data_IF_954332649391
#
_entry.id   IF_954332649391
#
_cell.length_a   1.000
_cell.length_b   1.000
_cell.length_c   1.000
_cell.angle_alpha   90.00
_cell.angle_beta   90.00
_cell.angle_gamma   90.00
#
_symmetry.space_group_name_H-M   'P 1'
#
loop_
_entity.id
_entity.type
_entity.pdbx_description
1 polymer ?
#
# COMPACT_ATOMS: atom_id res chain seq x y z
N UNK A 1 -29.24 -50.55 8.20
CA UNK A 1 -27.18 -49.84 8.44
C UNK A 1 -26.63 -49.41 7.54
N UNK A 2 -26.99 -49.87 6.25
CA UNK A 2 -26.23 -49.39 5.18
C UNK A 2 -26.55 -47.54 5.00
N UNK A 3 -27.76 -47.17 5.10
CA UNK A 3 -27.97 -46.04 4.66
C UNK A 3 -27.45 -44.85 5.70
N UNK A 4 -27.45 -45.19 6.86
CA UNK A 4 -26.98 -44.55 8.08
C UNK A 4 -25.19 -43.95 7.73
N UNK A 5 -24.78 -45.36 7.66
CA UNK A 5 -22.87 -44.81 6.87
C UNK A 5 -23.02 -43.75 5.98
N UNK A 6 -23.79 -43.94 5.01
CA UNK A 6 -23.40 -42.78 3.75
C UNK A 6 -24.17 -41.80 4.37
N UNK A 7 -24.89 -41.38 5.28
CA UNK A 7 -25.66 -40.06 5.50
C UNK A 7 -24.20 -39.38 6.13
N UNK A 8 -23.41 -40.50 7.28
CA UNK A 8 -22.59 -40.07 7.71
C UNK A 8 -21.15 -39.53 6.89
N UNK A 9 -20.93 -39.90 6.06
CA UNK A 9 -19.64 -39.96 4.88
C UNK A 9 -20.13 -38.40 4.35
N UNK A 10 -21.40 -38.37 4.02
CA UNK A 10 -21.55 -36.80 3.54
C UNK A 10 -22.01 -35.71 3.96
N UNK A 11 -22.10 -35.95 5.00
CA UNK A 11 -22.23 -34.77 6.18
C UNK A 11 -20.66 -34.35 6.62
N UNK A 12 -19.50 -35.46 6.82
CA UNK A 12 -18.45 -35.14 7.04
C UNK A 12 -17.59 -34.19 5.44
N UNK A 13 -18.03 -34.99 4.30
CA UNK A 13 -17.17 -33.98 3.17
C UNK A 13 -18.18 -32.63 3.09
N UNK A 14 -19.49 -32.19 3.40
CA UNK A 14 -20.12 -30.80 3.54
C UNK A 14 -19.31 -30.06 4.58
N UNK A 15 -19.14 -30.62 5.54
CA UNK A 15 -18.56 -30.02 6.44
C UNK A 15 -16.62 -29.47 6.14
N UNK A 16 -16.36 -30.03 5.17
CA UNK A 16 -14.81 -29.69 4.60
C UNK A 16 -14.67 -29.21 3.76
N UNK A 17 -15.94 -29.10 2.92
CA UNK A 17 -16.04 -27.94 1.98
C UNK A 17 -16.16 -26.43 2.30
N UNK A 18 -17.07 -26.73 3.17
CA UNK A 18 -17.80 -25.25 4.36
C UNK A 18 -16.01 -24.87 4.76
N UNK A 19 -15.74 -25.50 5.48
CA UNK A 19 -14.15 -24.72 6.08
C UNK A 19 -13.28 -24.48 4.87
N UNK A 20 -13.24 -24.97 3.75
CA UNK A 20 -12.43 -24.38 2.71
C UNK A 20 -12.91 -23.29 1.86
N UNK A 21 -14.28 -23.06 1.74
CA UNK A 21 -14.78 -22.00 1.24
C UNK A 21 -14.75 -20.99 2.22
N UNK A 22 -14.45 -21.00 3.63
CA UNK A 22 -14.40 -20.21 4.71
C UNK A 22 -12.87 -19.45 4.62
N UNK A 23 -12.20 -20.54 4.55
CA UNK A 23 -10.57 -20.03 4.41
C UNK A 23 -10.07 -19.34 3.01
N UNK A 24 -10.87 -19.36 2.33
CA UNK A 24 -10.55 -18.37 0.70
C UNK A 24 -11.69 -17.70 1.02
N UNK A 25 -12.55 -17.21 1.80
CA UNK A 25 -13.01 -16.30 1.97
C UNK A 25 -12.61 -14.93 2.66
N UNK A 26 -11.85 -15.36 3.75
CA UNK A 26 -11.35 -14.90 4.73
C UNK A 26 -9.43 -14.32 4.32
N UNK A 27 -8.87 -15.27 3.23
CA UNK A 27 -7.83 -14.67 2.44
C UNK A 27 -8.14 -13.68 1.52
N UNK A 28 -9.27 -13.92 0.84
CA UNK A 28 -9.55 -12.66 0.00
C UNK A 28 -10.17 -11.32 0.56
N UNK A 29 -10.39 -11.46 1.78
CA UNK A 29 -10.86 -10.06 2.15
C UNK A 29 -9.75 -9.78 3.13
N UNK A 30 -8.86 -10.61 3.52
CA UNK A 30 -7.20 -10.09 3.75
C UNK A 30 -6.65 -8.57 3.24
N UNK A 31 -6.99 -9.36 1.79
CA UNK A 31 -5.98 -8.96 0.52
C UNK A 31 -6.79 -7.53 0.09
N UNK A 32 -8.20 -7.72 0.46
CA UNK A 32 -8.80 -5.99 -0.24
C UNK A 32 -8.54 -5.45 0.94
N UNK A 33 -8.56 -5.73 2.31
CA UNK A 33 -8.29 -4.85 3.10
C UNK A 33 -7.20 -4.22 3.26
N UNK A 34 -5.51 -4.86 2.87
CA UNK A 34 -4.44 -4.18 2.49
C UNK A 34 -4.28 -3.76 1.59
N UNK A 35 -5.20 -3.74 0.05
CA UNK A 35 -5.19 -3.02 -0.67
C UNK A 35 -6.08 -1.99 -0.50
N UNK A 36 -6.75 -1.46 0.18
CA UNK A 36 -7.70 -0.79 0.85
C UNK A 36 -6.67 0.35 1.55
N UNK A 37 -6.22 -0.43 2.41
CA UNK A 37 -5.05 0.31 3.36
C UNK A 37 -3.82 1.17 2.57
N UNK A 38 -3.53 0.48 1.63
CA UNK A 38 -2.24 1.04 0.82
C UNK A 38 -3.02 2.24 -0.10
N UNK A 39 -4.01 1.79 -0.69
CA UNK A 39 -4.72 3.15 -1.21
C UNK A 39 -4.91 4.18 -0.41
N UNK A 40 -5.50 4.32 0.86
CA UNK A 40 -5.92 5.35 1.80
C UNK A 40 -4.38 5.73 2.15
N UNK A 41 -3.37 5.30 2.02
CA UNK A 41 -1.81 5.70 2.61
C UNK A 41 -1.40 6.42 1.80
N UNK A 42 -1.81 6.00 0.05
CA UNK A 42 -1.46 6.52 -0.81
C UNK A 42 -2.01 7.86 -1.28
N UNK A 43 -3.29 7.84 -0.47
CA UNK A 43 -4.48 8.98 -0.40
C UNK A 43 -3.82 10.08 0.34
N UNK A 44 -3.50 9.45 1.40
CA UNK A 44 -3.00 10.36 2.89
C UNK A 44 -1.32 11.08 2.51
N UNK A 45 -0.74 10.14 1.99
CA UNK A 45 0.65 10.61 1.25
C UNK A 45 0.11 12.08 0.44
N UNK A 46 -0.66 12.20 -0.41
CA UNK A 46 -1.20 12.91 -1.81
C UNK A 46 -1.81 14.13 -0.60
N UNK A 47 -2.36 14.20 0.32
CA UNK A 47 -2.82 15.04 0.94
C UNK A 47 -1.73 15.67 1.64
N UNK A 48 -0.81 15.19 2.21
CA UNK A 48 0.31 16.13 2.78
C UNK A 48 1.13 16.61 2.06
N UNK A 49 1.47 15.89 0.95
CA UNK A 49 2.41 16.73 -0.42
C UNK A 49 1.48 17.84 -0.87
N UNK A 50 0.19 18.43 -0.25
CA UNK A 50 -0.52 19.91 -0.43
C UNK A 50 -0.15 20.56 -0.10
N UNK A 51 1.00 20.57 0.75
CA UNK A 51 1.25 21.68 1.75
C UNK A 51 2.59 21.89 1.27
N UNK A 52 3.52 22.80 2.38
CA UNK A 52 5.00 23.14 1.98
C UNK A 52 5.94 21.51 1.32
N UNK A 53 5.25 20.62 1.66
CA UNK A 53 5.97 19.34 0.71
C UNK A 53 5.73 18.85 -0.35
N UNK A 54 4.99 19.55 -1.02
CA UNK A 54 5.13 19.84 -2.69
C UNK A 54 6.07 20.08 -3.39
N UNK A 55 7.20 20.99 -2.87
CA UNK A 55 8.23 21.17 -3.19
C UNK A 55 9.47 19.75 -2.85
N UNK A 56 9.22 18.64 -2.68
CA UNK A 56 9.84 17.72 -2.05
C UNK A 56 9.25 16.50 -3.67
N UNK A 57 8.20 16.62 -3.61
CA UNK A 57 7.72 16.22 -5.34
C UNK A 57 8.41 16.18 -6.64
N UNK A 58 9.12 17.65 -6.69
CA UNK A 58 9.96 17.84 -7.92
C UNK A 58 11.59 16.91 -8.10
N UNK A 59 11.80 16.48 -6.92
CA UNK A 59 12.88 15.49 -6.78
C UNK A 59 12.86 14.19 -6.15
N UNK A 60 13.47 13.13 -6.60
CA UNK A 60 13.72 11.97 -6.11
C UNK A 60 13.64 11.77 -4.55
N UNK A 61 13.25 10.90 -3.82
CA UNK A 61 13.29 10.63 -2.63
C UNK A 61 14.49 10.80 -2.20
N UNK A 62 15.64 10.27 -3.01
CA UNK A 62 16.92 10.01 -2.08
C UNK A 62 18.00 12.04 -2.38
N UNK A 63 17.21 12.26 -3.05
CA UNK A 63 17.70 13.64 -3.05
C UNK A 63 17.08 14.66 -2.09
N UNK A 64 16.01 14.31 -1.18
CA UNK A 64 15.55 15.08 -0.14
C UNK A 64 15.83 15.99 1.06
N UNK A 65 16.92 14.91 1.18
CA UNK A 65 18.09 15.32 2.34
C UNK A 65 19.02 16.63 2.03
N UNK A 66 19.06 16.80 0.69
CA UNK A 66 20.23 17.34 -0.34
C UNK A 66 19.01 19.20 -0.43
N UNK A 67 17.94 19.05 -0.44
CA UNK A 67 17.00 19.85 -1.05
C UNK A 67 16.62 20.96 0.28
N UNK A 68 17.53 20.94 1.30
CA UNK A 68 16.99 21.55 2.59
C UNK A 68 16.87 23.05 2.19
N UNK A 69 17.60 23.80 1.63
CA UNK A 69 17.51 24.88 1.40
C UNK A 69 16.33 25.30 0.20
N UNK A 70 16.35 24.92 -0.39
CA UNK A 70 15.60 24.99 -1.82
C UNK A 70 14.18 24.59 -1.25
N UNK A 71 13.64 24.18 -0.26
CA UNK A 71 12.46 23.61 0.15
C UNK A 71 12.43 23.74 1.83
N UNK A 72 12.71 25.03 2.12
CA UNK A 72 12.89 25.16 3.54
C UNK A 72 12.04 24.85 4.45
N UNK A 73 10.57 25.46 3.99
CA UNK A 73 9.69 24.44 4.79
C UNK A 73 8.97 23.85 5.02
N UNK A 74 10.12 22.59 3.86
CA UNK A 74 9.40 21.22 4.07
C UNK A 74 10.14 20.16 5.29
N UNK A 75 9.08 19.23 5.16
CA UNK A 75 9.51 18.76 5.94
C UNK A 75 10.00 16.58 5.57
N UNK A 76 10.39 16.52 5.19
CA UNK A 76 10.45 14.76 4.90
C UNK A 76 9.78 13.68 5.47
N UNK A 77 10.26 14.18 6.74
CA UNK A 77 9.13 13.17 7.71
C UNK A 77 8.01 12.80 7.71
N UNK A 78 7.41 14.36 7.18
CA UNK A 78 6.29 14.14 6.78
C UNK A 78 5.56 13.51 5.72
N UNK A 79 6.74 13.55 4.49
CA UNK A 79 5.95 12.24 3.75
C UNK A 79 6.53 10.83 3.87
N UNK A 80 7.71 10.39 4.57
CA UNK A 80 8.39 9.24 4.96
C UNK A 80 7.60 8.05 5.59
N UNK A 81 6.24 8.59 6.13
CA UNK A 81 5.39 8.03 7.16
C UNK A 81 4.32 8.63 7.33
N UNK A 82 2.92 7.73 7.94
CA UNK A 82 2.23 8.14 8.75
C UNK A 82 1.49 7.12 8.97
N UNK A 83 -0.07 7.17 9.14
CA UNK A 83 -0.87 6.19 10.34
C UNK A 83 -2.09 6.28 8.97
N UNK A 84 -2.66 5.46 8.69
CA UNK A 84 -4.39 5.32 8.24
C UNK A 84 -5.21 4.34 9.00
N UNK A 85 -5.72 5.07 9.83
CA UNK A 85 -6.91 4.48 11.28
C UNK A 85 -5.40 3.72 12.28
N UNK A 86 -5.37 2.98 12.51
CA UNK A 86 -4.22 2.33 13.25
C UNK A 86 -2.97 1.60 12.31
N UNK A 87 -2.88 1.53 10.91
CA UNK A 87 -1.71 0.86 10.86
C UNK A 87 -0.92 2.16 10.13
N UNK A 88 0.18 1.55 10.14
CA UNK A 88 1.52 2.73 9.98
C UNK A 88 1.92 2.58 8.65
N UNK A 89 2.17 2.83 7.90
CA UNK A 89 2.24 2.73 6.53
C UNK A 89 3.89 3.90 6.08
N UNK A 90 4.96 3.39 5.45
CA UNK A 90 6.47 4.07 5.03
C UNK A 90 6.51 4.52 3.98
N UNK A 91 7.07 5.36 3.36
CA UNK A 91 7.37 5.64 2.27
C UNK A 91 8.85 4.76 1.85
N UNK A 92 8.77 3.51 0.59
CA UNK A 92 9.69 2.84 0.16
C UNK A 92 10.75 3.62 -1.10
N UNK A 93 10.15 4.20 -1.59
CA UNK A 93 10.69 5.49 -2.90
C UNK A 93 9.24 6.29 -3.36
N UNK A 94 10.57 7.42 -4.23
CA UNK A 94 9.90 8.40 -4.81
C UNK A 94 10.37 8.66 -6.06
N UNK A 95 10.11 8.82 -7.35
CA UNK A 95 10.85 8.76 -8.44
C UNK A 95 9.48 9.86 -9.18
N UNK A 96 10.21 10.94 -9.44
CA UNK A 96 9.17 12.06 -10.06
C UNK A 96 9.38 11.92 -11.49
N UNK A 97 8.30 12.07 -13.04
CA UNK A 97 8.54 12.39 -13.85
C UNK A 97 7.78 13.81 -14.49
N UNK A 98 7.93 13.63 -15.69
CA UNK A 98 6.75 15.42 -16.03
C UNK A 98 5.92 15.45 -15.44
N UNK A 99 4.87 14.34 -15.89
CA UNK A 99 3.34 15.37 -15.25
C UNK A 99 2.68 14.15 -13.86
N UNK A 100 3.94 13.02 -13.84
CA UNK A 100 3.50 12.26 -13.09
C UNK A 100 4.79 11.54 -11.92
N UNK A 101 4.56 10.71 -10.68
CA UNK A 101 5.27 10.33 -10.15
C UNK A 101 5.29 8.76 -10.11
N UNK A 102 6.08 8.25 -9.48
CA UNK A 102 5.53 6.71 -9.33
C UNK A 102 5.96 6.84 -7.15
N UNK A 103 4.93 5.96 -6.56
CA UNK A 103 4.94 6.07 -5.61
C UNK A 103 5.53 4.76 -5.15
N UNK A 104 6.12 4.21 -3.83
CA UNK A 104 5.96 2.92 -3.52
C UNK A 104 6.01 3.44 -2.12
N UNK A 105 4.93 2.10 -1.43
CA UNK A 105 4.78 2.45 0.14
C UNK A 105 4.48 0.92 0.81
N UNK A 106 4.71 0.96 2.25
CA UNK A 106 4.97 -0.24 2.73
C UNK A 106 4.12 -0.27 4.09
N UNK A 107 3.21 -1.29 4.07
CA UNK A 107 2.42 -1.12 5.48
C UNK A 107 3.18 -1.73 6.61
N UNK A 108 2.80 -1.91 7.90
CA UNK A 108 3.50 -2.30 9.12
C UNK A 108 3.48 -3.86 8.65
N UNK A 109 2.79 -4.41 8.09
CA UNK A 109 2.79 -6.23 8.15
C UNK A 109 3.66 -5.95 6.85
N UNK A 110 4.36 -5.50 6.42
CA UNK A 110 5.22 -5.89 4.91
C UNK A 110 4.87 -5.86 3.48
N UNK A 111 3.05 -5.69 3.41
CA UNK A 111 2.59 -5.85 2.39
C UNK A 111 3.10 -4.18 1.81
N UNK A 112 3.26 -4.23 0.34
CA UNK A 112 3.89 -3.05 -0.56
C UNK A 112 2.58 -2.29 -1.45
N UNK A 113 2.97 -1.99 -1.99
CA UNK A 113 1.84 -1.18 -3.20
C UNK A 113 2.64 -0.19 -3.68
N UNK A 114 2.81 0.05 -5.42
CA UNK A 114 3.16 1.36 -6.89
C UNK A 114 1.73 1.84 -6.83
N UNK A 115 2.13 3.09 -6.94
CA UNK A 115 0.92 4.14 -7.13
C UNK A 115 1.66 4.79 -7.81
N UNK A 116 0.41 4.85 -9.38
CA UNK A 116 1.07 6.65 -10.01
C UNK A 116 0.17 7.57 -9.70
N UNK A 117 1.33 8.79 -9.42
CA UNK A 117 0.38 10.30 -8.91
C UNK A 117 0.95 10.92 -9.87
N UNK A 118 -0.55 11.05 -10.70
CA UNK A 118 -0.38 12.62 -11.89
C UNK A 118 -0.34 13.77 -10.81
N UNK A 119 0.41 14.44 -11.49
CA UNK A 119 1.29 15.71 -10.83
C UNK A 119 0.27 16.77 -12.04
N UNK A 120 0.66 18.34 -11.29
CA UNK A 120 0.20 19.24 -12.38
C UNK A 120 1.22 19.57 -12.69
N UNK A 121 1.59 20.05 -14.21
CA UNK A 121 2.54 20.58 -14.68
C UNK A 121 3.08 21.98 -14.58
N UNK A 122 2.34 22.84 -13.90
CA UNK A 122 2.86 23.95 -13.31
C UNK A 122 3.09 24.27 -12.26
N UNK A 123 2.33 23.42 -11.33
CA UNK A 123 2.60 23.75 -10.00
C UNK A 123 2.88 22.24 -9.07
N UNK A 124 3.60 22.06 -8.55
CA UNK A 124 3.94 20.97 -7.79
C UNK A 124 2.89 20.59 -6.90
N UNK A 125 1.96 20.05 -7.43
CA UNK A 125 0.45 19.48 -6.82
C UNK A 125 0.28 18.35 -6.98
N UNK A 126 -0.27 17.51 -6.51
CA UNK A 126 -0.88 15.75 -6.89
C UNK A 126 -2.52 16.45 -7.06
N UNK A 127 -2.94 15.65 -8.55
CA UNK A 127 -3.97 15.90 -9.03
C UNK A 127 -4.92 14.37 -9.09
N UNK A 128 -4.16 13.52 -8.91
CA UNK A 128 -4.91 12.02 -9.01
C UNK A 128 -3.72 11.60 -8.67
N UNK A 129 -4.47 10.13 -8.20
CA UNK A 129 -3.95 8.68 -7.60
C UNK A 129 -4.31 7.61 -8.25
N UNK A 130 -3.88 6.83 -8.92
CA UNK A 130 -3.95 5.44 -9.18
C UNK A 130 -3.13 4.43 -9.37
N UNK A 131 -3.76 3.17 -9.08
CA UNK A 131 -3.17 1.89 -8.90
C UNK A 131 -2.19 1.63 -9.61
N UNK A 132 -1.03 1.12 -9.78
CA UNK A 132 -0.26 0.62 -10.92
C UNK A 132 0.01 -0.75 -10.45
N UNK A 133 1.00 -1.33 -9.24
CA UNK A 133 0.57 -2.94 -8.57
C UNK A 133 0.70 -3.08 -7.39
N UNK A 134 -0.21 -3.64 -6.74
CA UNK A 134 -0.31 -3.93 -5.10
C UNK A 134 0.60 -5.03 -5.06
N UNK A 135 1.42 -5.76 -4.22
CA UNK A 135 2.57 -6.82 -3.87
C UNK A 135 1.86 -7.01 -2.62
N UNK A 136 1.78 -8.33 -2.82
CA UNK A 136 1.76 -9.30 -1.54
C UNK A 136 2.81 -9.11 -0.39
N UNK A 137 3.07 -9.75 0.75
CA UNK A 137 4.04 -9.28 2.00
C UNK A 137 5.34 -10.03 0.91
N UNK A 138 6.32 -8.99 1.34
CA UNK A 138 7.58 -9.03 0.57
C UNK A 138 8.62 -10.37 1.39
N UNK A 139 9.12 -11.39 1.19
CA UNK A 139 9.53 -12.60 1.56
C UNK A 139 10.67 -12.27 2.12
N UNK A 140 10.66 -11.51 3.47
CA UNK A 140 11.70 -11.32 4.26
C UNK A 140 12.59 -12.33 4.70
N UNK A 141 12.03 -13.33 4.81
CA UNK A 141 12.86 -14.59 5.15
C UNK A 141 14.62 -14.86 4.73
N UNK A 142 14.12 -14.12 3.30
CA UNK A 142 15.71 -14.50 2.33
C UNK A 142 16.70 -13.61 2.45
N UNK A 143 16.33 -12.17 3.32
CA UNK A 143 17.41 -11.20 3.67
C UNK A 143 18.19 -11.82 4.58
N UNK A 144 18.12 -12.83 5.67
CA UNK A 144 18.57 -13.16 6.80
C UNK A 144 19.32 -13.94 6.66
N UNK A 145 19.91 -14.24 5.59
CA UNK A 145 21.33 -14.88 5.56
C UNK A 145 22.52 -14.28 5.27
#
# INVERSE_FOLDING_TARGET
MTASVVLLLGSASIHTLSLQQRLRVQASSDRDQGADQLRSAAQAFAAVARGPEACLLLRAKIDWERLGQSCADADPFRLNRGLVGTTHWSLLDWMPSTNWGRLSLQLADGRTGSFRLALDPVVPAVIGVSDVQLAARSPQVEMGR
#
